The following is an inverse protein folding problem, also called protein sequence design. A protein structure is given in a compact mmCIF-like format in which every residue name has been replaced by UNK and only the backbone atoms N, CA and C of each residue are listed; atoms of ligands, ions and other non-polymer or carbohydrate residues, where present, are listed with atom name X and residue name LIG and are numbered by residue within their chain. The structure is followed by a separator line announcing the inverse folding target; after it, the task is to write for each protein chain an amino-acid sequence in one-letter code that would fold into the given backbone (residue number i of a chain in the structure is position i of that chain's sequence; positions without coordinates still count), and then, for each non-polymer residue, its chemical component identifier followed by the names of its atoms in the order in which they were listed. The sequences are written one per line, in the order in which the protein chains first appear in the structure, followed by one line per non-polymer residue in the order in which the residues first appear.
data_IF_175579440429
#
_entry.id   IF_175579440429
#
_cell.length_a   1.000
_cell.length_b   1.000
_cell.length_c   1.000
_cell.angle_alpha   90.00
_cell.angle_beta   90.00
_cell.angle_gamma   90.00
#
_symmetry.space_group_name_H-M   'P 1'
#
loop_
_entity.id
_entity.type
_entity.pdbx_description
1 polymer ?
#
# COMPACT_ATOMS: atom_id res chain seq x y z
N UNK A 1 -1.26 -65.90 -56.93
CA UNK A 1 -0.81 -64.64 -57.14
C UNK A 1 -1.23 -64.33 -55.66
N UNK A 2 -0.15 -63.58 -54.82
CA UNK A 2 -0.26 -62.94 -53.42
C UNK A 2 -0.94 -61.69 -53.34
N UNK A 3 -1.73 -61.32 -53.61
CA UNK A 3 -2.09 -59.55 -53.72
C UNK A 3 -1.89 -59.33 -51.92
N UNK A 4 -0.17 -58.52 -51.57
CA UNK A 4 0.24 -58.04 -50.22
C UNK A 4 -0.28 -56.46 -49.94
N UNK A 5 -0.87 -56.81 -49.42
CA UNK A 5 -2.02 -55.25 -48.70
C UNK A 5 -1.06 -54.53 -47.61
N UNK A 6 -0.65 -53.60 -48.32
CA UNK A 6 0.12 -52.35 -47.26
C UNK A 6 -0.95 -51.51 -46.75
N UNK A 7 -0.98 -51.85 -45.63
CA UNK A 7 -1.47 -50.88 -44.47
C UNK A 7 -0.92 -49.46 -44.14
N UNK A 8 -1.32 -48.19 -44.26
CA UNK A 8 -0.34 -47.05 -43.91
C UNK A 8 -1.31 -46.60 -42.93
N UNK A 9 -0.05 -46.45 -41.93
CA UNK A 9 -0.72 -46.08 -40.12
C UNK A 9 -1.06 -44.46 -40.60
N UNK A 10 -2.22 -43.88 -40.37
CA UNK A 10 -2.67 -42.99 -40.26
C UNK A 10 -2.45 -42.13 -38.78
N UNK A 11 -1.38 -41.12 -38.77
CA UNK A 11 -0.70 -40.39 -37.49
C UNK A 11 -1.55 -39.38 -37.65
N UNK A 12 -2.69 -40.14 -36.50
CA UNK A 12 -3.38 -38.63 -35.80
C UNK A 12 -2.33 -37.48 -35.02
N UNK A 13 -2.31 -36.66 -35.60
CA UNK A 13 -1.70 -35.28 -34.97
C UNK A 13 -2.68 -34.82 -34.34
N UNK A 14 -2.27 -35.21 -32.88
CA UNK A 14 -3.31 -34.42 -31.66
C UNK A 14 -3.17 -32.95 -31.51
N UNK A 15 -3.69 -31.99 -31.96
CA UNK A 15 -3.90 -30.57 -31.32
C UNK A 15 -4.06 -30.46 -30.13
N UNK A 16 -2.99 -29.90 -29.43
CA UNK A 16 -3.25 -29.91 -27.88
C UNK A 16 -3.50 -28.29 -28.15
N UNK A 17 -5.04 -27.97 -27.55
CA UNK A 17 -5.50 -26.70 -27.63
C UNK A 17 -4.77 -26.51 -26.78
N UNK A 18 -4.32 -24.65 -26.47
CA UNK A 18 -3.88 -24.68 -25.39
C UNK A 18 -5.12 -24.62 -24.21
N UNK A 19 -4.94 -24.98 -22.85
CA UNK A 19 -6.24 -24.69 -22.50
C UNK A 19 -6.31 -22.94 -21.62
N UNK A 20 -7.78 -23.10 -21.58
CA UNK A 20 -7.41 -20.83 -21.46
C UNK A 20 -7.33 -21.29 -20.05
N UNK A 21 -6.94 -19.82 -19.45
CA UNK A 21 -6.36 -20.19 -18.30
C UNK A 21 -7.79 -19.46 -17.53
N UNK A 22 -8.42 -20.30 -17.13
CA UNK A 22 -9.83 -20.08 -16.55
C UNK A 22 -9.55 -18.76 -15.51
N UNK A 23 -10.89 -17.94 -15.10
CA UNK A 23 -10.85 -16.19 -14.47
C UNK A 23 -10.59 -17.40 -13.07
N UNK A 24 -9.03 -16.60 -12.31
CA UNK A 24 -8.82 -16.21 -11.36
C UNK A 24 -8.93 -15.60 -9.98
N UNK A 25 -9.49 -15.41 -9.06
CA UNK A 25 -9.70 -14.68 -7.99
C UNK A 25 -8.04 -14.37 -7.40
N UNK A 26 -8.04 -13.18 -6.70
CA UNK A 26 -7.14 -12.94 -6.43
C UNK A 26 -7.19 -11.40 -5.07
N UNK A 27 -6.56 -12.52 -4.37
CA UNK A 27 -6.99 -11.84 -2.69
C UNK A 27 -5.60 -10.80 -2.37
N UNK A 28 -5.84 -9.67 -2.58
CA UNK A 28 -4.54 -8.50 -2.36
C UNK A 28 -4.92 -7.70 -1.08
N UNK A 29 -3.86 -8.05 -0.04
CA UNK A 29 -4.01 -7.45 1.52
C UNK A 29 -3.08 -6.43 1.34
N UNK A 30 -3.66 -5.24 1.30
CA UNK A 30 -2.76 -3.74 1.20
C UNK A 30 -2.85 -2.87 2.24
N UNK A 31 -1.55 -1.88 2.15
CA UNK A 31 -1.83 -1.32 3.07
C UNK A 31 -3.15 0.52 2.60
N UNK A 32 -3.60 0.68 3.90
CA UNK A 32 -4.57 1.74 3.87
C UNK A 32 -4.78 3.04 2.94
N UNK A 33 -3.42 3.44 2.77
CA UNK A 33 -2.91 4.70 2.06
C UNK A 33 -3.33 4.56 0.53
N UNK A 34 -3.12 2.69 0.29
CA UNK A 34 -3.20 2.84 -1.33
C UNK A 34 -5.15 2.32 -2.00
N UNK A 35 -5.92 2.58 -0.83
CA UNK A 35 -7.14 2.42 -1.21
C UNK A 35 -7.87 3.25 -2.40
N UNK A 36 -7.28 4.55 -2.96
CA UNK A 36 -7.11 5.12 -4.13
C UNK A 36 -7.14 4.80 -5.25
N UNK A 37 -5.58 4.54 -5.20
CA UNK A 37 -5.04 4.11 -6.37
C UNK A 37 -5.36 2.66 -6.52
N UNK A 38 -5.46 1.84 -5.42
CA UNK A 38 -6.00 0.08 -5.93
C UNK A 38 -7.33 -0.09 -6.48
N UNK A 39 -8.20 1.01 -6.02
CA UNK A 39 -9.52 1.29 -6.55
C UNK A 39 -9.35 0.99 -8.18
N UNK A 40 -8.71 2.01 -8.58
CA UNK A 40 -8.54 2.11 -10.03
C UNK A 40 -8.06 1.31 -10.27
N UNK A 41 -6.75 0.70 -10.20
CA UNK A 41 -5.91 -0.41 -10.53
C UNK A 41 -6.85 -1.69 -10.70
N UNK A 42 -7.32 -2.04 -10.05
CA UNK A 42 -8.39 -3.43 -9.95
C UNK A 42 -9.22 -3.23 -11.07
N UNK A 43 -9.95 -2.03 -10.93
CA UNK A 43 -11.25 -1.92 -12.06
C UNK A 43 -10.46 -1.79 -13.27
N UNK A 44 -9.05 -1.27 -13.94
CA UNK A 44 -8.16 -1.38 -15.06
C UNK A 44 -8.11 -2.94 -15.16
N UNK A 45 -7.56 -3.57 -14.42
CA UNK A 45 -6.99 -5.03 -14.39
C UNK A 45 -8.31 -5.99 -14.63
N UNK A 46 -9.12 -6.25 -14.17
CA UNK A 46 -10.35 -6.57 -14.42
C UNK A 46 -11.21 -6.24 -15.89
N UNK A 47 -11.09 -4.98 -16.31
CA UNK A 47 -11.17 -5.12 -17.58
C UNK A 47 -10.61 -5.21 -18.53
N UNK A 48 -8.89 -5.14 -18.48
CA UNK A 48 -8.23 -5.73 -19.12
C UNK A 48 -7.87 -7.85 -18.99
N UNK A 49 -7.87 -7.89 -18.35
CA UNK A 49 -8.30 -9.37 -18.45
C UNK A 49 -9.50 -10.34 -17.61
N UNK A 50 -9.55 -11.49 -17.56
CA UNK A 50 -10.64 -11.99 -17.14
C UNK A 50 -10.45 -12.63 -15.25
N UNK A 51 -9.80 -12.10 -14.93
CA UNK A 51 -9.34 -12.07 -13.13
C UNK A 51 -10.25 -10.90 -12.55
N UNK A 52 -10.98 -11.62 -11.38
CA UNK A 52 -11.18 -10.80 -10.51
C UNK A 52 -10.58 -10.39 -9.51
N UNK A 53 -10.37 -9.40 -8.66
CA UNK A 53 -9.68 -8.93 -7.47
C UNK A 53 -10.07 -8.59 -6.59
N UNK A 54 -9.93 -9.01 -5.28
CA UNK A 54 -10.40 -8.83 -3.66
C UNK A 54 -9.49 -8.12 -2.88
N UNK A 55 -9.66 -6.63 -2.96
CA UNK A 55 -8.54 -5.90 -1.99
C UNK A 55 -9.02 -5.83 -0.45
N UNK A 56 -8.18 -6.39 0.27
CA UNK A 56 -8.16 -5.77 1.89
C UNK A 56 -7.56 -4.91 2.57
N UNK A 57 -8.32 -3.60 2.84
CA UNK A 57 -7.35 -2.42 3.42
C UNK A 57 -7.18 -2.51 4.46
N UNK A 58 -6.06 -2.31 5.17
CA UNK A 58 -5.61 -2.04 6.29
C UNK A 58 -4.78 -1.18 7.02
N UNK A 59 -3.97 -1.29 8.23
CA UNK A 59 -2.91 -1.02 8.82
C UNK A 59 -1.72 -2.06 8.37
N UNK A 60 -0.45 -2.02 7.54
CA UNK A 60 0.17 -2.96 6.87
C UNK A 60 0.52 -3.97 8.38
N UNK A 61 0.59 -3.53 9.66
CA UNK A 61 1.02 -3.99 11.16
C UNK A 61 -0.24 -5.27 11.13
N UNK A 62 -1.60 -5.23 10.95
CA UNK A 62 -2.71 -5.78 11.09
C UNK A 62 -2.42 -6.30 9.75
N UNK A 63 -2.10 -6.65 8.74
CA UNK A 63 -2.23 -7.44 7.49
C UNK A 63 -0.75 -8.14 7.96
N UNK A 64 -0.26 -8.02 7.85
CA UNK A 64 1.09 -8.71 8.47
C UNK A 64 1.02 -10.02 9.19
N UNK A 65 0.35 -9.14 9.98
CA UNK A 65 -0.45 -10.24 11.55
C UNK A 65 -1.45 -11.50 11.17
N UNK A 66 -2.11 -11.51 9.80
CA UNK A 66 -3.19 -12.19 9.35
C UNK A 66 -2.67 -12.98 8.59
N UNK A 67 -1.70 -12.41 7.81
CA UNK A 67 -0.79 -13.15 7.00
C UNK A 67 0.00 -14.26 7.55
N UNK A 68 0.43 -13.68 8.74
CA UNK A 68 1.64 -14.97 9.46
C UNK A 68 0.58 -16.02 10.57
N UNK A 69 -0.68 -15.64 10.57
CA UNK A 69 -1.62 -16.03 11.18
C UNK A 69 -2.05 -17.28 10.31
N UNK A 70 -2.37 -17.49 8.71
CA UNK A 70 -2.83 -18.22 7.46
C UNK A 70 -3.74 -17.82 7.21
N UNK A 71 -4.24 -16.38 7.06
CA UNK A 71 -4.79 -15.56 6.38
C UNK A 71 -4.63 -16.02 4.59
N UNK A 72 -5.92 -16.54 3.65
CA UNK A 72 -5.47 -16.39 2.77
C UNK A 72 -5.55 -15.41 1.86
N UNK A 73 -4.34 -14.66 1.87
CA UNK A 73 -4.09 -13.68 1.10
C UNK A 73 -3.49 -14.55 -0.51
N UNK A 74 -3.38 -13.65 -1.09
CA UNK A 74 -2.46 -13.94 -2.48
C UNK A 74 -0.68 -12.68 -2.47
N UNK A 75 -1.75 -11.57 -2.63
CA UNK A 75 -0.53 -10.34 -2.71
C UNK A 75 -0.19 -9.95 -1.48
N UNK A 76 1.00 -9.33 -1.16
CA UNK A 76 0.77 -8.09 -0.06
C UNK A 76 1.51 -7.03 -0.30
N UNK A 77 0.83 -5.80 0.12
CA UNK A 77 1.24 -4.47 -0.47
C UNK A 77 1.62 -3.84 0.85
N UNK A 78 3.09 -3.96 1.69
CA UNK A 78 3.21 -3.10 2.72
C UNK A 78 3.54 -1.90 2.87
N UNK A 79 3.26 -0.75 3.34
CA UNK A 79 3.69 0.79 3.66
C UNK A 79 4.74 0.72 4.46
N UNK A 80 5.70 -0.47 4.72
CA UNK A 80 6.63 -0.11 5.24
C UNK A 80 7.72 -1.90 5.16
N UNK A 81 8.99 -1.75 4.95
CA UNK A 81 9.64 -2.75 4.86
C UNK A 81 9.84 -3.51 5.40
N UNK A 82 9.40 -3.10 6.98
CA UNK A 82 9.86 -4.15 8.13
C UNK A 82 8.63 -5.23 7.91
N UNK A 83 7.25 -4.81 7.95
CA UNK A 83 6.52 -5.92 7.83
C UNK A 83 6.58 -6.50 6.91
N UNK A 84 7.15 -6.12 5.57
CA UNK A 84 7.37 -7.40 4.94
C UNK A 84 8.09 -8.30 5.18
N UNK A 85 9.59 -7.66 5.42
CA UNK A 85 10.63 -8.42 6.31
C UNK A 85 9.84 -9.38 7.63
N UNK A 86 9.60 -8.63 8.37
CA UNK A 86 8.43 -9.80 9.13
C UNK A 86 7.54 -10.79 8.69
N UNK A 87 7.27 -11.10 7.41
CA UNK A 87 6.22 -11.57 6.60
C UNK A 87 7.34 -13.12 6.26
N UNK A 88 8.40 -12.23 5.40
CA UNK A 88 9.54 -13.34 4.96
C UNK A 88 10.33 -13.80 5.46
N UNK A 89 10.87 -13.32 6.91
CA UNK A 89 11.66 -14.01 7.39
C UNK A 89 10.54 -15.44 8.50
N UNK A 90 9.46 -15.39 7.98
CA UNK A 90 8.51 -16.39 8.37
C UNK A 90 8.69 -17.57 7.32
N UNK A 91 9.09 -17.05 5.84
CA UNK A 91 8.60 -18.25 4.65
C UNK A 91 7.68 -18.04 3.88
N UNK A 92 7.28 -16.80 4.19
CA UNK A 92 5.72 -16.92 3.80
C UNK A 92 5.75 -16.00 2.60
N UNK A 93 6.63 -15.50 1.78
CA UNK A 93 6.93 -14.69 0.32
C UNK A 93 6.97 -16.21 -0.36
N UNK A 94 6.41 -15.87 -1.50
CA UNK A 94 7.07 -16.55 -2.74
C UNK A 94 8.84 -16.02 -3.11
N UNK A 95 10.00 -17.23 -3.39
CA UNK A 95 10.94 -16.63 -3.61
C UNK A 95 11.64 -15.52 -4.87
N UNK A 96 11.71 -14.48 -4.76
CA UNK A 96 12.06 -13.61 -5.66
C UNK A 96 11.23 -12.87 -6.39
N UNK A 97 9.96 -12.80 -6.08
CA UNK A 97 8.80 -11.80 -5.69
C UNK A 97 8.60 -10.47 -5.49
N UNK A 98 9.45 -10.63 -4.35
CA UNK A 98 9.41 -9.04 -3.87
C UNK A 98 9.96 -7.86 -4.50
N UNK A 99 9.03 -6.90 -4.56
CA UNK A 99 9.85 -5.74 -5.16
C UNK A 99 9.42 -4.50 -4.48
N UNK A 100 10.58 -3.00 -4.21
CA UNK A 100 10.26 -2.10 -3.45
C UNK A 100 9.30 -1.42 -4.83
N UNK A 101 8.07 -0.99 -4.73
CA UNK A 101 7.47 -0.85 -5.94
C UNK A 101 7.02 0.83 -5.78
N UNK A 102 6.85 1.61 -4.83
CA UNK A 102 6.47 2.66 -4.14
C UNK A 102 7.23 3.33 -3.30
N UNK A 103 7.82 5.01 -3.44
CA UNK A 103 7.70 5.59 -2.17
C UNK A 103 6.79 6.53 -1.78
N UNK A 104 6.85 7.37 -0.84
CA UNK A 104 5.84 8.20 -0.35
C UNK A 104 6.85 9.84 0.68
N UNK A 105 5.78 10.34 0.95
CA UNK A 105 6.32 11.45 2.02
C UNK A 105 5.20 11.37 3.00
N UNK A 106 5.22 12.06 4.23
CA UNK A 106 4.59 12.23 5.48
C UNK A 106 4.60 13.67 5.53
N UNK A 107 3.35 14.19 5.51
CA UNK A 107 2.89 15.56 5.48
C UNK A 107 1.81 15.86 6.95
N UNK A 108 2.14 16.93 7.70
CA UNK A 108 1.17 17.46 8.53
C UNK A 108 -0.32 18.20 7.74
N UNK A 109 -1.34 17.65 7.92
CA UNK A 109 -2.72 18.41 7.82
C UNK A 109 -3.44 18.84 8.67
N UNK A 110 -4.16 20.11 8.26
CA UNK A 110 -5.20 20.64 8.69
C UNK A 110 -6.32 20.39 8.11
N UNK A 111 -7.45 20.55 9.50
CA UNK A 111 -9.23 20.43 9.12
C UNK A 111 -9.52 21.92 8.72
N UNK A 112 -10.00 21.30 7.88
CA UNK A 112 -10.51 22.70 6.31
C UNK A 112 -9.89 22.98 5.54
N UNK A 113 -10.23 24.08 4.87
CA UNK A 113 -9.40 24.12 3.15
C UNK A 113 -8.70 26.12 3.50
N UNK A 114 -8.90 26.31 4.71
CA UNK A 114 -8.19 27.60 4.55
C UNK A 114 -6.85 27.99 5.58
N UNK A 115 -5.97 26.53 6.12
CA UNK A 115 -5.38 26.75 7.22
C UNK A 115 -3.99 26.93 6.80
N UNK A 116 -2.96 28.23 7.14
CA UNK A 116 -1.94 28.54 6.90
C UNK A 116 -1.00 27.32 6.90
N UNK A 117 -0.11 27.67 5.88
CA UNK A 117 0.90 26.76 6.02
C UNK A 117 2.17 26.69 7.12
N UNK A 118 2.77 26.11 7.35
CA UNK A 118 3.46 25.54 8.47
C UNK A 118 4.91 25.30 8.33
N UNK A 119 5.79 25.94 8.79
CA UNK A 119 7.24 25.50 8.39
C UNK A 119 7.93 24.00 9.57
N UNK A 120 7.90 23.29 8.84
CA UNK A 120 8.04 21.94 10.04
C UNK A 120 9.87 21.77 10.23
N UNK A 121 9.89 22.79 11.43
CA UNK A 121 11.44 22.78 11.70
C UNK A 121 11.41 22.13 13.07
N UNK A 122 12.78 21.76 14.09
CA UNK A 122 12.64 22.09 15.16
C UNK A 122 12.47 22.68 16.23
N UNK A 123 12.18 23.96 15.93
CA UNK A 123 11.53 25.00 16.82
C UNK A 123 10.18 25.09 16.73
N UNK A 124 8.88 24.61 15.83
CA UNK A 124 8.27 24.57 15.59
C UNK A 124 7.25 24.41 17.00
N UNK A 125 6.54 25.14 17.43
CA UNK A 125 5.40 25.30 18.34
C UNK A 125 4.26 24.20 17.95
N UNK A 126 4.67 22.88 17.62
CA UNK A 126 3.38 21.90 17.07
C UNK A 126 2.16 22.21 18.30
N UNK A 127 2.69 22.05 19.68
CA UNK A 127 1.90 21.56 20.93
C UNK A 127 0.64 23.09 20.84
N UNK A 128 1.87 24.11 20.65
CA UNK A 128 0.94 25.73 20.63
C UNK A 128 -0.46 25.46 19.46
N UNK A 129 0.32 25.45 18.31
CA UNK A 129 -1.12 24.76 17.23
C UNK A 129 -2.04 24.01 17.44
N UNK A 130 -2.09 23.29 18.23
CA UNK A 130 -2.85 22.48 18.71
C UNK A 130 -3.66 22.74 19.77
N UNK A 131 -3.00 23.68 20.53
CA UNK A 131 -3.66 24.46 21.87
C UNK A 131 -4.91 23.06 22.34
N UNK A 132 -5.59 23.46 22.96
CA UNK A 132 -6.89 22.22 23.45
C UNK A 132 -6.89 20.89 22.54
N UNK A 133 -6.55 20.57 21.42
CA UNK A 133 -6.93 19.78 20.27
C UNK A 133 -6.16 18.23 19.90
N UNK A 134 -6.11 17.86 19.43
CA UNK A 134 -5.70 16.41 19.36
C UNK A 134 -4.72 16.52 17.76
N UNK A 135 -3.85 16.08 17.90
CA UNK A 135 -2.84 15.16 16.92
C UNK A 135 -3.50 13.65 16.04
N UNK A 136 -4.10 14.33 15.38
CA UNK A 136 -4.48 12.24 14.72
C UNK A 136 -3.36 12.10 14.00
N UNK A 137 -2.82 10.55 14.46
CA UNK A 137 -1.88 9.47 13.78
C UNK A 137 -2.27 8.43 13.43
N UNK A 138 -1.73 7.52 13.04
CA UNK A 138 -1.99 6.45 12.91
C UNK A 138 -1.23 5.09 14.13
N UNK A 139 -1.55 4.12 15.06
CA UNK A 139 -0.45 3.87 16.06
C UNK A 139 0.50 4.11 15.60
N UNK A 140 1.33 4.51 16.83
CA UNK A 140 2.47 4.94 16.57
C UNK A 140 3.75 4.04 16.73
N UNK A 141 3.25 2.96 17.47
CA UNK A 141 4.21 2.11 17.84
C UNK A 141 3.80 0.83 16.72
N UNK A 142 3.37 0.22 16.07
CA UNK A 142 3.06 -0.31 15.06
C UNK A 142 2.56 0.14 13.32
N UNK A 143 1.46 0.80 13.41
CA UNK A 143 1.16 1.00 11.94
C UNK A 143 2.07 2.09 11.43
N UNK A 144 2.83 1.79 9.91
CA UNK A 144 3.35 2.48 9.12
C UNK A 144 3.41 3.74 9.35
N UNK A 145 2.50 4.30 9.36
CA UNK A 145 2.53 6.08 8.92
C UNK A 145 2.48 6.67 10.63
N UNK A 146 2.01 5.78 11.25
CA UNK A 146 2.29 6.19 12.88
C UNK A 146 3.70 6.03 13.19
N UNK A 147 4.60 4.92 13.00
CA UNK A 147 6.25 5.20 13.00
C UNK A 147 6.81 5.94 12.43
N UNK A 148 6.92 6.27 11.16
CA UNK A 148 7.47 7.43 10.45
C UNK A 148 7.13 8.56 11.07
N UNK A 149 5.23 8.89 11.28
CA UNK A 149 5.01 10.19 11.91
C UNK A 149 5.85 10.30 12.87
N UNK A 150 6.11 9.40 14.02
CA UNK A 150 6.62 9.69 15.24
C UNK A 150 8.20 9.61 15.39
N UNK A 151 8.52 9.16 14.01
CA UNK A 151 9.92 9.09 14.27
C UNK A 151 10.49 10.36 13.67
N UNK A 152 9.63 11.37 12.56
CA UNK A 152 9.97 12.31 11.88
C UNK A 152 9.65 13.52 13.18
N UNK A 153 9.02 13.43 14.03
CA UNK A 153 8.52 14.35 15.35
C UNK A 153 10.01 13.86 16.94
N UNK A 154 10.21 12.55 16.43
CA UNK A 154 11.31 12.76 17.72
C UNK A 154 12.54 13.05 16.69
N UNK A 155 12.62 12.70 15.40
CA UNK A 155 14.20 13.44 14.40
C UNK A 155 14.01 14.89 14.58
N UNK A 156 12.87 15.74 14.84
CA UNK A 156 12.73 16.94 15.17
C UNK A 156 13.02 17.64 16.66
N UNK A 157 12.58 16.48 17.64
CA UNK A 157 12.61 16.74 18.65
C UNK A 157 11.17 17.44 19.11
N UNK A 158 10.35 17.32 18.46
CA UNK A 158 9.06 17.45 18.82
C UNK A 158 8.07 16.54 19.54
N UNK A 159 8.40 15.27 19.46
CA UNK A 159 7.45 14.17 19.72
C UNK A 159 6.77 14.92 21.51
N UNK A 160 7.76 14.75 22.16
CA UNK A 160 7.41 14.81 23.81
C UNK A 160 6.95 15.98 24.08
N UNK A 161 6.48 16.72 23.14
CA UNK A 161 5.59 18.06 23.55
C UNK A 161 4.30 17.62 23.14
N UNK A 162 4.08 17.19 22.05
CA UNK A 162 2.83 16.21 21.50
C UNK A 162 2.31 15.40 22.20
N UNK A 163 3.04 14.34 22.36
CA UNK A 163 2.69 13.20 22.79
C UNK A 163 1.22 13.04 23.46
N UNK A 164 1.29 13.50 24.65
CA UNK A 164 -0.06 13.75 25.56
C UNK A 164 -1.01 14.21 24.54
N UNK A 165 -1.23 14.46 23.48
CA UNK A 165 -2.34 14.94 22.51
C UNK A 165 -2.15 14.27 21.10
N UNK A 166 -1.63 13.27 20.93
CA UNK A 166 -1.93 12.33 19.90
C UNK A 166 -2.96 11.16 20.04
N UNK A 167 -4.04 11.49 19.10
CA UNK A 167 -5.26 10.49 19.00
C UNK A 167 -4.62 9.48 17.96
N UNK A 168 -4.69 8.82 18.36
CA UNK A 168 -4.18 7.13 17.34
C UNK A 168 -5.54 6.61 16.70
N UNK A 169 -5.18 6.54 15.61
CA UNK A 169 -6.18 5.51 14.66
C UNK A 169 -5.50 3.99 14.27
N UNK A 170 -6.35 3.02 13.66
CA UNK A 170 -5.93 1.50 13.48
C UNK A 170 -5.14 1.81 12.05
N UNK A 171 -5.38 3.04 11.50
CA UNK A 171 -4.48 3.12 10.23
C UNK A 171 -4.72 4.51 9.97
N UNK A 172 -3.62 5.03 8.42
CA UNK A 172 -3.91 6.14 8.63
C UNK A 172 -4.99 6.79 7.57
N UNK A 173 -5.86 6.02 6.80
CA UNK A 173 -6.98 6.54 6.48
C UNK A 173 -7.73 6.74 7.73
N UNK A 174 -7.93 5.68 8.83
CA UNK A 174 -9.12 6.25 10.12
C UNK A 174 -8.53 7.76 10.50
N UNK A 175 -6.93 7.79 10.68
CA UNK A 175 -6.41 9.13 11.58
C UNK A 175 -6.93 10.11 10.27
N UNK A 176 -6.52 10.48 9.47
CA UNK A 176 -7.08 11.12 8.55
C UNK A 176 -8.65 11.72 8.33
N UNK A 177 -9.20 10.86 9.36
CA UNK A 177 -11.07 10.67 9.40
C UNK A 177 -10.95 11.73 10.27
N UNK A 178 -10.26 11.51 11.05
CA UNK A 178 -10.61 12.47 12.49
C UNK A 178 -10.43 14.16 11.92
N UNK A 179 -9.03 14.13 11.17
CA UNK A 179 -8.72 15.54 10.72
C UNK A 179 -10.04 16.04 9.50
N UNK A 180 -10.71 15.16 8.86
CA UNK A 180 -11.82 15.37 7.96
C UNK A 180 -13.22 15.61 8.40
N UNK A 181 -13.09 15.16 9.81
CA UNK A 181 -14.53 15.19 10.05
C UNK A 181 -13.94 16.85 11.71
N UNK A 182 -13.17 17.39 11.33
CA UNK A 182 -13.06 18.28 12.56
C UNK A 182 -12.40 17.83 13.95
N UNK A 183 -12.79 16.25 14.06
CA UNK A 183 -12.47 15.92 15.12
C UNK A 183 -10.74 16.16 15.66
N UNK A 184 -10.11 16.38 14.88
CA UNK A 184 -9.07 16.76 15.13
C UNK A 184 -8.26 17.78 14.40
N UNK A 185 -8.08 18.97 14.99
CA UNK A 185 -7.69 20.07 13.92
C UNK A 185 -6.14 20.15 13.13
N UNK A 186 -5.01 18.70 13.36
CA UNK A 186 -3.92 18.58 12.46
C UNK A 186 -4.06 17.18 12.64
N UNK A 187 -3.13 16.64 12.07
CA UNK A 187 -3.10 15.20 11.71
C UNK A 187 -1.54 14.80 10.90
N UNK A 188 -1.26 14.29 11.08
CA UNK A 188 -0.14 13.05 10.16
C UNK A 188 -0.39 11.96 9.11
N UNK A 189 -0.17 12.32 8.25
CA UNK A 189 -0.45 11.30 6.93
C UNK A 189 0.80 11.27 6.01
N UNK A 190 0.11 10.27 4.95
CA UNK A 190 1.25 10.70 3.53
C UNK A 190 0.08 11.75 2.87
N UNK A 191 1.29 11.69 2.04
CA UNK A 191 1.12 13.41 0.78
C UNK A 191 0.17 12.54 0.02
N UNK A 192 -0.15 11.26 -0.75
CA UNK A 192 -1.10 10.64 -1.36
C UNK A 192 -2.39 10.56 -0.38
N UNK A 193 -2.27 10.53 1.02
CA UNK A 193 -4.05 10.39 1.50
C UNK A 193 -4.37 11.87 1.68
N UNK A 194 -3.52 12.41 1.93
CA UNK A 194 -4.31 13.95 1.72
C UNK A 194 -4.33 14.27 0.29
N UNK A 195 -3.83 14.09 -0.56
CA UNK A 195 -4.49 14.19 -1.74
C UNK A 195 -5.58 13.59 -2.53
N UNK A 196 -5.82 12.71 -1.48
CA UNK A 196 -7.35 12.14 -2.02
C UNK A 196 -8.57 12.58 -0.61
N UNK A 197 -7.86 13.72 -0.44
CA UNK A 197 -9.38 14.44 1.02
C UNK A 197 -9.36 15.91 0.33
N UNK A 198 -10.46 16.30 0.27
CA UNK A 198 -11.06 17.62 0.04
C UNK A 198 -11.25 18.12 0.69
N UNK A 199 -11.61 17.92 2.10
CA UNK A 199 -11.81 18.57 3.30
C UNK A 199 -10.57 18.76 4.39
N UNK A 200 -9.28 18.29 3.88
CA UNK A 200 -8.03 18.45 4.77
C UNK A 200 -7.11 19.44 3.64
N UNK A 201 -6.12 20.43 4.61
CA UNK A 201 -5.04 20.74 3.65
C UNK A 201 -3.91 20.54 3.95
N UNK A 202 -2.87 20.55 3.33
CA UNK A 202 -1.73 19.93 3.77
C UNK A 202 -0.95 21.44 3.80
N UNK A 203 -0.52 21.56 5.29
CA UNK A 203 0.26 22.45 6.15
C UNK A 203 1.57 22.71 5.90
N UNK A 204 2.58 21.32 5.92
CA UNK A 204 3.36 21.23 5.87
C UNK A 204 4.35 19.85 5.81
N UNK A 205 5.17 19.82 5.34
CA UNK A 205 6.07 18.51 4.59
C UNK A 205 7.33 18.46 5.62
N UNK A 206 7.72 17.03 6.31
CA UNK A 206 8.83 16.45 7.21
C UNK A 206 9.54 16.77 6.39
N UNK A 207 10.81 16.97 6.84
CA UNK A 207 11.94 16.42 6.08
C UNK A 207 12.29 15.23 5.51
N UNK A 208 12.84 14.86 4.73
CA UNK A 208 12.83 13.65 4.19
C UNK A 208 13.73 13.25 4.94
N UNK A 209 15.09 13.57 5.92
CA UNK A 209 15.77 12.78 6.98
C UNK A 209 15.55 13.24 7.89
N UNK A 210 14.09 13.20 8.64
CA UNK A 210 13.43 13.61 9.75
C UNK A 210 13.13 11.90 10.01
N UNK A 211 13.03 11.55 8.71
CA UNK A 211 12.25 10.23 9.15
C UNK A 211 12.75 8.61 8.39
N UNK A 212 13.31 8.04 8.63
CA UNK A 212 13.49 6.52 7.39
C UNK A 212 12.63 7.01 6.06
N UNK A 213 13.64 6.47 5.22
CA UNK A 213 12.84 6.52 3.47
C UNK A 213 11.39 5.37 3.73
N UNK A 214 10.14 6.53 3.60
CA UNK A 214 9.02 5.52 2.88
C UNK A 214 9.31 4.76 1.50
N UNK A 215 8.95 3.17 1.94
CA UNK A 215 9.26 2.35 0.61
C UNK A 215 7.52 1.37 1.04
N UNK A 216 7.21 1.36 -0.15
CA UNK A 216 6.39 0.31 -0.12
C UNK A 216 6.80 -1.43 -1.23
N UNK A 217 7.20 -1.94 -0.30
CA UNK A 217 7.24 -3.11 -0.60
C UNK A 217 5.77 -4.14 -1.20
N UNK A 218 5.98 -4.51 -2.63
CA UNK A 218 4.84 -5.88 -2.73
C UNK A 218 5.56 -7.05 -3.42
N UNK A 219 4.65 -7.89 -2.81
CA UNK A 219 5.05 -9.93 -3.06
C UNK A 219 3.91 -10.46 -3.31
N UNK A 220 4.41 -11.80 -3.80
CA UNK A 220 3.04 -12.72 -3.46
C UNK A 220 3.64 -13.77 -2.64
N UNK A 221 2.44 -13.86 -2.11
CA UNK A 221 2.38 -14.97 -1.18
C UNK A 221 2.58 -16.64 -1.26
N UNK A 222 3.46 -17.26 -0.41
CA UNK A 222 3.36 -19.02 -0.71
C UNK A 222 2.46 -19.56 -0.45
N UNK A 223 1.07 -18.74 -0.67
CA UNK A 223 -0.03 -19.75 0.17
C UNK A 223 -1.17 -20.17 -1.16
N UNK A 224 -0.65 -20.26 -2.67
CA UNK A 224 -1.33 -20.63 -3.26
C UNK A 224 -0.36 -20.14 -4.83
N UNK A 225 0.15 -20.78 -5.98
CA UNK A 225 0.77 -20.84 -7.10
C UNK A 225 0.03 -20.56 -8.46
N UNK A 226 -0.61 -19.54 -8.68
CA UNK A 226 -1.45 -19.20 -10.01
C UNK A 226 -0.52 -18.26 -10.91
N UNK A 227 -1.34 -18.72 -12.20
CA UNK A 227 -0.48 -17.32 -13.08
C UNK A 227 -0.76 -15.86 -12.88
N UNK A 228 -2.30 -16.03 -12.31
CA UNK A 228 -2.94 -14.68 -12.13
C UNK A 228 -2.27 -13.90 -11.19
N UNK A 229 -1.45 -14.51 -10.11
CA UNK A 229 -0.80 -13.67 -9.42
C UNK A 229 0.60 -12.77 -9.81
N UNK A 230 1.42 -13.43 -10.67
CA UNK A 230 2.38 -12.81 -11.12
C UNK A 230 1.92 -11.83 -12.44
N UNK A 231 1.02 -12.44 -13.04
CA UNK A 231 0.05 -11.58 -14.06
C UNK A 231 -0.25 -9.57 -13.26
N UNK A 232 -0.52 -10.23 -12.22
CA UNK A 232 -0.95 -9.20 -11.19
C UNK A 232 -0.04 -7.98 -11.13
N UNK A 233 1.20 -8.79 -10.31
CA UNK A 233 2.38 -8.22 -9.52
C UNK A 233 3.28 -7.56 -10.60
N UNK A 234 3.20 -8.07 -12.15
CA UNK A 234 3.46 -7.50 -13.43
C UNK A 234 2.94 -5.96 -14.06
N UNK A 235 1.29 -5.99 -13.65
CA UNK A 235 0.50 -5.11 -13.80
C UNK A 235 1.04 -3.99 -12.91
N UNK A 236 1.39 -4.24 -11.75
CA UNK A 236 1.45 -2.43 -10.44
C UNK A 236 2.46 -2.49 -11.20
N UNK A 237 3.77 -3.04 -11.91
CA UNK A 237 4.26 -2.49 -12.26
C UNK A 237 4.59 -2.15 -14.26
N UNK A 238 3.15 -1.84 -14.60
CA UNK A 238 3.02 -1.58 -15.95
C UNK A 238 1.98 -0.22 -15.94
N UNK A 239 2.00 0.48 -17.54
CA UNK A 239 2.00 1.77 -16.97
C UNK A 239 0.93 2.50 -16.76
N UNK A 240 -0.37 1.29 -16.84
CA UNK A 240 -1.82 1.88 -16.28
C UNK A 240 -1.30 1.99 -14.72
N UNK A 241 -0.63 0.86 -13.87
CA UNK A 241 -1.06 1.54 -12.62
C UNK A 241 -0.09 2.40 -12.40
N UNK A 242 1.59 2.36 -13.48
CA UNK A 242 2.29 3.68 -12.53
C UNK A 242 1.53 5.00 -12.99
N UNK A 243 0.40 5.20 -13.76
CA UNK A 243 -0.15 5.99 -14.51
C UNK A 243 -1.18 6.33 -12.80
N UNK A 244 -1.84 5.63 -12.60
CA UNK A 244 -2.74 5.19 -11.31
C UNK A 244 -2.15 5.85 -9.72
N UNK A 245 -0.53 5.42 -9.94
CA UNK A 245 0.07 5.58 -8.36
C UNK A 245 0.37 7.10 -8.91
N UNK A 246 0.92 7.68 -9.83
CA UNK A 246 1.38 8.51 -10.19
C UNK A 246 0.52 10.07 -10.13
N UNK A 247 -0.87 9.85 -10.35
CA UNK A 247 -2.13 10.86 -9.84
C UNK A 247 -2.18 10.89 -9.17
N UNK A 248 -2.19 9.92 -7.84
CA UNK A 248 -2.51 9.86 -6.63
C UNK A 248 -1.13 10.26 -5.66
N UNK A 249 -0.35 11.26 -6.65
CA UNK A 249 1.09 11.28 -5.49
C UNK A 249 2.17 10.20 -5.16
N UNK A 250 2.31 9.16 -5.28
CA UNK A 250 3.27 8.00 -5.39
C UNK A 250 4.31 8.28 -6.04
N UNK A 251 5.60 8.08 -5.33
CA UNK A 251 6.81 8.51 -6.69
C UNK A 251 7.02 6.39 -6.48
N UNK A 252 7.66 6.17 -7.60
CA UNK A 252 7.47 5.13 -8.38
C UNK A 252 9.45 4.64 -8.01
N UNK A 253 9.41 3.49 -7.45
CA UNK A 253 10.61 2.76 -7.47
C UNK A 253 10.88 1.81 -8.09
N UNK A 254 9.89 0.65 -8.25
CA UNK A 254 10.35 -0.02 -9.31
C UNK A 254 10.18 0.57 -10.93
N UNK A 255 11.66 -0.13 -11.45
CA UNK A 255 11.41 0.26 -13.30
C UNK A 255 10.43 -0.25 -14.02
#
# INVERSE_FOLDING_TARGET
MVRSSISRPVLAAALALPAAAGAEEITVFAAASLTTALAEIETAFEAATDHDVVVALAGSSVLARQIRQGAPADIFISASTDWMDAVEADGLLEPGTRVDLLGNSIVLVASGSDAAPVEIEPDLDLAGLLGDGRLAMALVDAVPAGIYGKAALDGLGLWDAVAPQVAQADNVRAALAFVTAGEAPYGIVYATDAAAADTATVVGTFPADSHPPIVYPAADLATRDVPAEAEFLDYLRGPEARAAFERQGFTLLAP
#
